data_IF_583820062362
#
_entry.id   IF_583820062362
#
_cell.length_a   1.000
_cell.length_b   1.000
_cell.length_c   1.000
_cell.angle_alpha   90.00
_cell.angle_beta   90.00
_cell.angle_gamma   90.00
#
_symmetry.space_group_name_H-M   'P 1'
#
loop_
_entity.id
_entity.type
_entity.pdbx_description
1 polymer ?
#
# COMPACT_ATOMS: atom_id res chain seq x y z
N UNK A 1 -11.89 26.27 -20.92
CA UNK A 1 -12.52 25.47 -19.95
C UNK A 1 -12.86 24.43 -20.53
N UNK A 2 -12.45 23.26 -21.47
CA UNK A 2 -12.96 21.93 -21.53
C UNK A 2 -13.22 20.95 -20.54
N UNK A 3 -14.67 20.94 -20.94
CA UNK A 3 -15.27 19.35 -20.09
C UNK A 3 -14.57 17.92 -20.23
N UNK A 4 -13.36 17.82 -20.01
CA UNK A 4 -12.71 15.97 -19.87
C UNK A 4 -13.46 15.61 -18.98
N UNK A 5 -14.57 15.59 -18.98
CA UNK A 5 -15.16 14.25 -17.75
C UNK A 5 -13.74 13.34 -17.66
N UNK A 6 -12.89 12.97 -16.87
CA UNK A 6 -11.88 12.32 -16.34
C UNK A 6 -12.92 11.29 -16.14
N UNK A 7 -13.04 9.98 -17.35
CA UNK A 7 -13.56 9.01 -16.15
C UNK A 7 -12.79 8.21 -15.28
N UNK A 8 -13.15 8.51 -13.94
CA UNK A 8 -12.25 7.88 -12.95
C UNK A 8 -11.77 6.62 -12.98
N UNK A 9 -13.01 5.84 -13.85
CA UNK A 9 -12.78 4.54 -13.91
C UNK A 9 -11.90 4.09 -14.83
N UNK A 10 -11.08 4.97 -15.69
CA UNK A 10 -9.91 4.66 -16.83
C UNK A 10 -8.54 5.31 -16.46
N UNK A 11 -8.73 5.80 -15.63
CA UNK A 11 -7.03 6.26 -14.77
C UNK A 11 -7.09 5.37 -13.50
N UNK A 12 -7.83 4.71 -12.96
CA UNK A 12 -7.85 3.40 -12.37
C UNK A 12 -7.43 2.59 -13.10
N UNK A 13 -8.00 1.97 -14.49
CA UNK A 13 -7.47 1.06 -14.76
C UNK A 13 -5.81 1.10 -15.90
N UNK A 14 -5.92 2.17 -16.06
CA UNK A 14 -4.26 2.67 -16.14
C UNK A 14 -3.49 2.52 -15.27
N UNK A 15 -4.00 2.81 -14.10
CA UNK A 15 -2.81 2.67 -13.06
C UNK A 15 -2.19 1.45 -12.68
N UNK A 16 -3.94 0.65 -12.35
CA UNK A 16 -3.44 -1.21 -12.52
C UNK A 16 -2.90 -1.64 -13.36
N UNK A 17 -2.79 -0.99 -14.64
CA UNK A 17 -1.83 -1.88 -15.84
C UNK A 17 -0.48 -1.37 -15.55
N UNK A 18 -0.45 0.00 -15.36
CA UNK A 18 1.14 0.49 -15.38
C UNK A 18 1.90 -0.26 -14.12
N UNK A 19 0.69 -0.50 -12.84
CA UNK A 19 2.00 -1.33 -11.99
C UNK A 19 1.53 -2.93 -12.02
N UNK A 20 0.95 -3.34 -12.74
CA UNK A 20 0.83 -4.96 -13.05
C UNK A 20 2.15 -4.69 -14.33
N UNK A 21 2.50 -3.54 -15.25
CA UNK A 21 3.50 -4.27 -16.30
C UNK A 21 4.79 -3.86 -15.52
N UNK A 22 4.89 -3.04 -14.44
CA UNK A 22 6.20 -3.06 -13.97
C UNK A 22 6.51 -3.98 -12.69
N UNK A 23 5.55 -4.47 -11.90
CA UNK A 23 5.78 -5.75 -11.18
C UNK A 23 5.48 -6.88 -11.28
N UNK A 24 4.80 -7.78 -11.82
CA UNK A 24 3.41 -8.67 -11.80
C UNK A 24 3.69 -9.68 -10.09
N UNK A 25 4.92 -9.78 -9.77
CA UNK A 25 5.03 -10.78 -8.94
C UNK A 25 5.26 -9.88 -7.45
N UNK A 26 5.66 -8.85 -7.68
CA UNK A 26 5.67 -7.66 -6.40
C UNK A 26 4.17 -7.51 -5.74
N UNK A 27 3.35 -7.12 -6.86
CA UNK A 27 2.08 -7.01 -6.97
C UNK A 27 1.04 -7.85 -6.20
N UNK A 28 1.30 -9.26 -6.76
CA UNK A 28 0.43 -10.08 -6.78
C UNK A 28 1.03 -10.71 -5.26
N UNK A 29 2.20 -10.42 -4.90
CA UNK A 29 2.66 -10.85 -3.08
C UNK A 29 2.20 -9.89 -2.18
N UNK A 30 2.30 -8.40 -3.29
CA UNK A 30 1.35 -7.30 -2.25
C UNK A 30 -0.05 -7.77 -1.87
N UNK A 31 -1.14 -8.21 -2.79
CA UNK A 31 -2.22 -8.44 -2.93
C UNK A 31 -2.50 -9.70 -1.70
N UNK A 32 -1.81 -10.55 -1.75
CA UNK A 32 -1.71 -11.50 -0.92
C UNK A 32 -1.35 -11.41 0.53
N UNK A 33 -0.83 -10.73 0.82
CA UNK A 33 -0.57 -9.96 1.98
C UNK A 33 -1.40 -9.64 2.83
N UNK A 34 -1.99 -8.47 1.61
CA UNK A 34 -2.58 -7.45 1.98
C UNK A 34 -3.94 -8.15 2.39
N UNK A 35 -4.32 -9.17 2.03
CA UNK A 35 -5.77 -10.07 2.07
C UNK A 35 -5.39 -10.88 3.98
N UNK A 36 -3.97 -11.39 3.64
CA UNK A 36 -4.00 -12.00 4.43
C UNK A 36 -3.72 -11.01 6.16
N UNK A 37 -3.57 -10.04 6.09
CA UNK A 37 -3.12 -9.27 7.24
C UNK A 37 -4.32 -8.43 7.78
N UNK A 38 -5.73 -8.03 6.71
CA UNK A 38 -6.97 -8.06 7.04
C UNK A 38 -7.52 -9.11 7.88
N UNK A 39 -6.70 -10.21 7.97
CA UNK A 39 -7.67 -11.69 8.97
C UNK A 39 -7.06 -10.91 10.20
N UNK A 40 -6.23 -10.63 10.31
CA UNK A 40 -5.46 -10.21 11.74
C UNK A 40 -6.00 -9.84 12.95
N UNK A 41 -6.87 -8.50 12.63
CA UNK A 41 -8.08 -7.88 13.77
C UNK A 41 -8.63 -8.94 14.30
N UNK A 42 -9.31 -9.54 13.19
CA UNK A 42 -10.08 -10.37 13.67
C UNK A 42 -10.02 -11.60 14.56
N UNK A 43 -8.75 -11.86 14.16
CA UNK A 43 -8.48 -13.45 14.98
C UNK A 43 -7.92 -13.10 16.27
N UNK A 44 -7.39 -11.14 16.74
CA UNK A 44 -6.97 -10.65 18.03
C UNK A 44 -8.41 -9.88 18.53
N UNK A 45 -9.05 -9.83 18.02
CA UNK A 45 -10.49 -9.67 18.53
C UNK A 45 -11.10 -10.33 19.30
N UNK A 46 -11.28 -11.88 18.60
CA UNK A 46 -11.66 -12.99 19.28
C UNK A 46 -11.00 -13.67 20.68
N UNK A 47 -9.34 -13.08 20.41
CA UNK A 47 -8.61 -13.93 21.41
C UNK A 47 -9.00 -12.93 22.57
N UNK A 48 -8.74 -11.88 22.63
CA UNK A 48 -9.26 -11.00 23.35
C UNK A 48 -10.55 -11.08 23.63
N UNK A 49 -11.81 -10.95 23.08
CA UNK A 49 -12.88 -11.53 24.23
C UNK A 49 -12.78 -12.81 24.90
N UNK A 50 -12.14 -13.70 24.40
CA UNK A 50 -11.98 -15.10 25.14
C UNK A 50 -11.48 -14.96 26.54
N UNK A 51 -10.37 -14.31 26.05
CA UNK A 51 -9.12 -13.54 27.69
C UNK A 51 -10.61 -12.73 28.75
N UNK A 52 -11.22 -12.18 28.35
CA UNK A 52 -12.00 -11.25 28.84
C UNK A 52 -12.97 -12.21 29.45
N UNK A 53 -13.51 -13.22 28.69
CA UNK A 53 -14.66 -14.33 29.15
C UNK A 53 -14.37 -15.09 30.64
N UNK A 54 -12.76 -15.72 30.19
CA UNK A 54 -12.59 -16.46 30.94
C UNK A 54 -12.45 -15.37 32.16
N UNK A 55 -11.78 -14.56 32.72
CA UNK A 55 -11.48 -13.87 33.49
C UNK A 55 -13.00 -13.16 34.04
N UNK A 56 -14.24 -13.16 33.82
CA UNK A 56 -15.31 -13.08 34.30
C UNK A 56 -16.15 -14.14 34.57
N UNK A 57 -15.93 -14.90 33.98
CA UNK A 57 -16.06 -16.50 34.76
C UNK A 57 -15.34 -16.45 35.86
N UNK A 58 -15.98 -16.45 37.56
CA UNK A 58 -14.42 -16.58 38.54
C UNK A 58 -14.56 -18.38 38.67
N UNK A 59 -14.58 -18.86 38.18
CA UNK A 59 -14.66 -20.23 38.03
C UNK A 59 -13.55 -21.38 37.54
N UNK A 60 -12.58 -20.68 36.74
CA UNK A 60 -11.43 -21.07 36.07
C UNK A 60 -10.19 -21.21 36.91
N UNK A 61 -9.19 -22.19 36.78
CA UNK A 61 -7.96 -21.78 37.49
C UNK A 61 -6.97 -20.89 36.82
N UNK A 62 -6.11 -20.10 37.20
CA UNK A 62 -5.75 -18.96 36.74
C UNK A 62 -4.93 -19.73 35.92
N UNK A 63 -4.34 -20.87 35.85
CA UNK A 63 -3.22 -21.52 35.06
C UNK A 63 -3.68 -21.51 33.48
N UNK A 64 -5.13 -21.33 33.14
CA UNK A 64 -5.89 -21.88 32.13
C UNK A 64 -6.03 -20.77 31.18
N UNK A 65 -5.49 -19.36 31.90
CA UNK A 65 -5.83 -18.01 31.18
C UNK A 65 -4.05 -17.64 31.01
N UNK A 66 -3.34 -17.75 31.37
CA UNK A 66 -1.78 -17.83 31.15
C UNK A 66 -1.72 -18.30 29.41
N UNK A 67 -2.29 -19.22 28.89
CA UNK A 67 -1.84 -19.77 27.19
C UNK A 67 -2.86 -18.83 26.67
N UNK A 68 -3.97 -18.92 26.34
CA UNK A 68 -4.27 -17.72 25.70
C UNK A 68 -3.86 -16.33 25.62
N UNK A 69 -3.11 -15.66 26.95
CA UNK A 69 -2.54 -14.75 26.83
C UNK A 69 -1.32 -15.06 25.77
N UNK A 70 -0.77 -15.75 26.28
CA UNK A 70 0.89 -16.12 25.46
C UNK A 70 0.24 -16.16 23.94
N UNK A 71 -0.70 -16.66 23.46
CA UNK A 71 -1.18 -16.90 22.21
C UNK A 71 -1.32 -15.45 21.63
N UNK A 72 -2.46 -14.82 22.45
CA UNK A 72 -3.04 -13.30 21.84
C UNK A 72 -1.21 -12.52 21.72
N UNK A 73 -0.34 -12.74 22.33
CA UNK A 73 0.93 -11.78 22.33
C UNK A 73 1.59 -12.15 21.14
N UNK A 74 1.98 -13.49 20.90
CA UNK A 74 2.12 -14.00 20.05
C UNK A 74 2.05 -13.99 18.58
N UNK A 75 0.70 -13.67 18.39
CA UNK A 75 -0.01 -13.67 17.12
C UNK A 75 0.10 -12.04 16.89
N UNK A 76 -0.08 -11.17 17.97
CA UNK A 76 0.17 -10.07 17.93
C UNK A 76 1.93 -9.60 17.20
N UNK A 77 2.95 -9.88 17.58
CA UNK A 77 3.92 -10.17 17.28
C UNK A 77 4.25 -10.51 15.56
N UNK A 78 3.63 -11.75 15.73
CA UNK A 78 3.52 -12.36 14.34
C UNK A 78 2.76 -11.30 13.03
N UNK A 79 1.85 -10.40 13.91
CA UNK A 79 0.94 -9.70 12.76
C UNK A 79 2.14 -8.46 12.00
N UNK A 80 2.40 -7.77 13.25
CA UNK A 80 3.64 -6.56 13.82
C UNK A 80 4.72 -7.28 12.08
N UNK A 81 5.22 -8.67 12.13
CA UNK A 81 6.17 -8.70 11.14
C UNK A 81 5.71 -9.08 9.66
N UNK A 82 4.03 -9.81 9.36
CA UNK A 82 3.53 -9.91 8.71
C UNK A 82 3.89 -8.10 7.71
N UNK A 83 2.99 -7.23 8.49
CA UNK A 83 2.54 -6.13 8.20
C UNK A 83 3.80 -5.17 7.84
N UNK A 84 5.21 -5.37 8.33
CA UNK A 84 6.28 -4.94 7.80
C UNK A 84 6.69 -5.59 6.73
N UNK A 85 6.59 -7.35 6.00
CA UNK A 85 6.60 -7.58 4.80
C UNK A 85 6.31 -6.99 3.93
N UNK A 86 4.69 -6.62 4.16
CA UNK A 86 3.79 -6.31 3.51
C UNK A 86 4.16 -4.45 3.14
N UNK A 87 4.61 -3.86 3.58
CA UNK A 87 5.01 -2.39 3.59
C UNK A 87 5.81 -2.50 2.93
N UNK A 88 7.12 -3.46 3.07
CA UNK A 88 8.32 -3.38 2.04
C UNK A 88 8.42 -3.94 0.67
N UNK A 89 7.27 -4.35 0.98
CA UNK A 89 6.54 -5.19 -0.67
C UNK A 89 6.06 -3.55 -1.43
N UNK A 90 5.10 -3.31 -0.71
CA UNK A 90 4.48 -2.09 -1.11
C UNK A 90 5.25 -1.31 -1.56
N UNK A 91 6.12 -0.87 -0.77
CA UNK A 91 6.95 0.61 -0.62
C UNK A 91 7.87 0.26 -2.05
N UNK A 92 8.22 -1.17 -2.15
CA UNK A 92 9.40 -0.90 -3.32
C UNK A 92 8.66 -0.90 -4.76
N UNK A 93 7.03 -1.69 -4.81
CA UNK A 93 6.38 -1.48 -5.92
C UNK A 93 6.24 -0.26 -6.54
N UNK A 94 5.94 0.99 -5.30
CA UNK A 94 5.48 2.13 -4.86
C UNK A 94 6.79 2.95 -5.80
N UNK A 95 8.18 2.46 -5.02
CA UNK A 95 9.02 3.71 -5.89
C UNK A 95 9.48 2.93 -7.20
N UNK A 96 9.30 1.66 -7.87
CA UNK A 96 9.65 0.90 -9.14
C UNK A 96 8.63 1.32 -10.27
N UNK A 97 7.02 1.63 -9.42
CA UNK A 97 6.21 2.91 -10.25
C UNK A 97 6.44 4.24 -10.56
N UNK A 98 6.68 4.45 -9.72
CA UNK A 98 7.20 6.14 -9.16
C UNK A 98 8.75 6.28 -10.50
N UNK A 99 9.43 5.34 -10.59
CA UNK A 99 10.66 5.69 -11.60
C UNK A 99 10.38 5.11 -13.08
N UNK A 100 9.67 4.23 -12.86
CA UNK A 100 9.16 3.54 -14.75
C UNK A 100 8.53 5.04 -15.19
N UNK A 101 7.35 5.53 -14.11
CA UNK A 101 6.35 7.03 -14.76
C UNK A 101 7.77 8.18 -14.91
N UNK A 102 8.11 8.44 -14.21
CA UNK A 102 9.63 9.55 -14.46
C UNK A 102 10.02 9.42 -15.52
N UNK A 103 10.45 8.05 -15.93
CA UNK A 103 11.49 7.94 -17.22
C UNK A 103 10.45 8.04 -17.92
N UNK A 104 9.11 7.75 -18.28
CA UNK A 104 8.74 8.57 -19.74
C UNK A 104 8.21 9.91 -19.65
N UNK A 105 7.99 10.85 -18.46
CA UNK A 105 8.00 11.95 -18.63
C UNK A 105 9.36 12.29 -18.96
N UNK A 106 10.59 12.36 -18.64
CA UNK A 106 12.11 12.23 -18.90
C UNK A 106 12.10 12.16 -20.31
N UNK A 107 11.71 10.95 -20.91
CA UNK A 107 11.68 10.38 -22.14
C UNK A 107 11.31 11.93 -23.30
N UNK A 108 10.15 11.99 -22.92
CA UNK A 108 8.97 12.87 -23.32
C UNK A 108 9.77 14.27 -23.68
N UNK A 109 10.51 14.52 -22.56
CA UNK A 109 10.70 15.72 -22.36
C UNK A 109 11.82 16.17 -23.32
N UNK A 110 13.05 14.99 -23.44
CA UNK A 110 14.29 15.29 -24.12
C UNK A 110 13.47 15.31 -25.99
N UNK A 111 12.42 14.40 -25.96
CA UNK A 111 12.17 14.86 -27.37
C UNK A 111 11.46 16.00 -27.68
N UNK A 112 11.04 17.07 -27.10
CA UNK A 112 10.30 18.21 -26.72
C UNK A 112 11.42 19.19 -27.27
N UNK A 113 10.57 20.25 -28.81
CA UNK A 113 11.52 21.23 -29.03
C UNK A 113 12.24 22.32 -27.92
N UNK A 114 12.96 22.86 -27.98
CA UNK A 114 13.44 23.56 -26.58
C UNK A 114 12.63 25.14 -26.45
N UNK A 115 11.88 25.55 -27.59
CA UNK A 115 10.46 26.64 -27.66
C UNK A 115 9.85 26.21 -27.06
N UNK A 116 9.11 25.11 -26.77
CA UNK A 116 8.22 24.28 -26.11
C UNK A 116 8.51 23.73 -24.66
N UNK A 117 9.59 23.32 -24.44
CA UNK A 117 10.39 23.49 -22.50
C UNK A 117 10.35 25.14 -22.13
N UNK A 118 10.78 26.04 -22.72
CA UNK A 118 10.61 27.19 -22.25
C UNK A 118 9.42 28.18 -22.26
N UNK A 119 8.20 27.15 -22.71
CA UNK A 119 6.97 27.89 -22.30
C UNK A 119 6.30 27.87 -20.89
N UNK A 120 5.52 28.52 -20.25
CA UNK A 120 5.62 28.89 -18.73
C UNK A 120 4.55 27.72 -18.92
N UNK A 121 3.94 27.10 -19.06
CA UNK A 121 2.49 26.24 -19.24
C UNK A 121 3.74 24.98 -18.96
N UNK A 122 4.40 24.61 -20.30
CA UNK A 122 5.20 23.37 -20.06
C UNK A 122 5.93 23.17 -18.87
N UNK A 123 6.61 24.49 -18.18
CA UNK A 123 7.29 24.83 -16.59
C UNK A 123 6.41 23.83 -15.82
N UNK A 124 5.64 24.82 -15.60
CA UNK A 124 4.26 24.53 -14.47
C UNK A 124 3.97 23.17 -14.32
N UNK A 125 3.37 22.62 -15.61
CA UNK A 125 3.11 20.97 -15.55
C UNK A 125 4.32 20.75 -15.03
N UNK A 126 5.54 20.56 -15.58
CA UNK A 126 6.55 19.41 -15.48
C UNK A 126 7.22 19.74 -13.72
N UNK A 127 6.88 21.04 -12.86
CA UNK A 127 7.33 21.01 -11.95
C UNK A 127 6.22 20.68 -11.14
N UNK A 128 4.85 20.80 -11.65
CA UNK A 128 3.84 19.72 -10.70
C UNK A 128 3.93 18.15 -10.52
N UNK A 129 4.71 17.75 -11.91
CA UNK A 129 4.71 16.64 -12.03
C UNK A 129 6.07 15.81 -10.82
N UNK A 130 6.90 16.79 -11.06
CA UNK A 130 7.83 16.87 -10.01
C UNK A 130 7.73 16.54 -8.75
N UNK A 131 6.82 17.34 -8.20
CA UNK A 131 5.81 17.84 -6.91
C UNK A 131 5.31 16.80 -6.57
N UNK A 132 4.84 16.20 -7.73
CA UNK A 132 3.63 14.93 -7.55
C UNK A 132 4.07 13.64 -6.87
N UNK A 133 5.37 13.29 -8.07
CA UNK A 133 6.27 12.13 -8.04
C UNK A 133 6.81 12.46 -6.11
N UNK A 134 7.32 13.26 -5.55
CA UNK A 134 8.16 13.75 -4.90
C UNK A 134 6.94 13.40 -3.56
N UNK A 135 5.66 13.36 -3.28
CA UNK A 135 4.87 13.16 -2.63
C UNK A 135 4.20 11.87 -2.69
N UNK A 136 4.98 11.27 -2.94
CA UNK A 136 4.00 9.75 -2.90
C UNK A 136 5.21 8.69 -2.41
#
# INVERSE_FOLDING_TARGET
>A
MGKDKINHLECIKIAFKMIYEVDKNSFAITIILSIVSGIFPFLVLKLGQTIINIIQIHSTRFDNIIIPILIYLSLQFISVIVDNIKNYYLQRLSNEVTYSSMRKVMGKCADLPLKKLEDNKTYDILNRIEQDATLM
#
